data_IF_772185402316
#
_entry.id   IF_772185402316
#
_cell.length_a   1.000
_cell.length_b   1.000
_cell.length_c   1.000
_cell.angle_alpha   90.00
_cell.angle_beta   90.00
_cell.angle_gamma   90.00
#
_symmetry.space_group_name_H-M   'P 1'
#
loop_
_entity.id
_entity.type
_entity.pdbx_description
1 polymer ?
#
# COMPACT_ATOMS: atom_id res chain seq x y z
N UNK A 1 -1.20 21.66 7.42
CA UNK A 1 -0.43 22.77 7.13
C UNK A 1 0.19 21.84 5.29
N UNK A 2 0.40 22.37 4.47
CA UNK A 2 0.75 21.91 3.33
C UNK A 2 2.18 21.80 3.10
N UNK A 3 2.44 20.56 2.48
CA UNK A 3 4.51 20.53 2.81
C UNK A 3 5.00 20.21 1.30
N UNK A 4 5.81 20.91 0.74
CA UNK A 4 6.62 21.02 -0.28
C UNK A 4 7.68 19.88 -0.10
N UNK A 5 8.25 18.99 -1.06
CA UNK A 5 8.62 18.37 -0.96
C UNK A 5 10.11 18.10 -2.28
N UNK A 6 11.21 17.73 -1.73
CA UNK A 6 11.73 17.40 -3.19
C UNK A 6 11.72 16.12 -3.60
N UNK A 7 11.01 15.58 -4.40
CA UNK A 7 11.39 14.45 -5.05
C UNK A 7 11.92 14.09 -6.80
N UNK A 8 12.06 12.28 -6.79
CA UNK A 8 12.57 12.04 -7.91
C UNK A 8 11.20 12.61 -9.67
N UNK A 9 11.96 12.83 -10.38
CA UNK A 9 10.35 12.48 -11.44
C UNK A 9 9.68 10.86 -11.93
N UNK A 10 8.95 11.07 -12.16
CA UNK A 10 8.31 9.72 -12.58
C UNK A 10 9.25 9.02 -13.25
N UNK A 11 9.41 7.64 -13.24
CA UNK A 11 10.04 6.72 -14.29
C UNK A 11 11.56 6.78 -13.42
N UNK A 12 11.92 7.50 -12.43
CA UNK A 12 13.40 7.58 -11.98
C UNK A 12 13.63 6.80 -11.50
N UNK A 13 14.23 5.20 -10.67
CA UNK A 13 14.41 4.73 -10.18
C UNK A 13 15.61 5.72 -8.88
N UNK A 14 15.82 5.07 -7.82
CA UNK A 14 16.53 6.03 -6.83
C UNK A 14 17.85 5.54 -7.15
N UNK A 15 18.25 4.50 -7.54
CA UNK A 15 19.42 4.38 -8.60
C UNK A 15 19.75 5.09 -9.21
N UNK A 16 18.41 5.45 -10.23
CA UNK A 16 18.99 6.48 -11.70
C UNK A 16 19.23 8.25 -11.06
N UNK A 17 19.02 8.55 -9.60
CA UNK A 17 19.40 9.97 -8.78
C UNK A 17 20.85 9.48 -8.24
N UNK A 18 21.39 8.21 -7.61
CA UNK A 18 22.42 8.23 -7.52
C UNK A 18 23.41 8.01 -8.76
N UNK A 19 23.22 7.64 -9.86
CA UNK A 19 23.78 7.35 -10.76
C UNK A 19 24.34 8.65 -11.49
N UNK A 20 23.03 9.58 -11.58
CA UNK A 20 23.22 10.74 -12.42
C UNK A 20 23.63 12.30 -11.14
N UNK A 21 23.52 12.14 -10.16
CA UNK A 21 23.27 12.85 -8.95
C UNK A 21 22.12 14.05 -9.17
N UNK A 22 22.09 14.28 -8.15
CA UNK A 22 21.19 15.70 -8.26
C UNK A 22 21.06 16.66 -8.94
N UNK A 23 20.31 16.42 -9.92
CA UNK A 23 20.22 18.10 -10.84
C UNK A 23 18.26 18.36 -11.64
N UNK A 24 18.44 19.38 -11.58
CA UNK A 24 17.12 19.76 -12.45
C UNK A 24 16.85 18.67 -13.27
N UNK A 25 17.06 18.17 -13.94
CA UNK A 25 16.50 16.97 -14.92
C UNK A 25 15.96 15.62 -14.29
N UNK A 26 16.45 15.42 -13.16
CA UNK A 26 16.02 14.26 -12.23
C UNK A 26 14.92 14.41 -11.07
N UNK A 27 15.02 15.89 -10.64
CA UNK A 27 14.47 15.83 -9.62
C UNK A 27 13.03 16.98 -9.78
N UNK A 28 12.05 17.12 -8.95
CA UNK A 28 11.20 17.96 -8.98
C UNK A 28 10.35 18.53 -7.99
N UNK A 29 10.32 19.58 -7.52
CA UNK A 29 9.52 20.13 -5.82
C UNK A 29 8.04 19.70 -5.97
N UNK A 30 7.45 18.81 -5.07
CA UNK A 30 6.10 18.63 -5.01
C UNK A 30 5.31 19.13 -3.98
N UNK A 31 3.93 19.57 -4.23
CA UNK A 31 3.35 19.49 -3.24
C UNK A 31 2.05 18.01 -2.52
N UNK A 32 2.56 18.09 -1.54
CA UNK A 32 1.34 16.51 -1.24
C UNK A 32 0.66 17.02 -0.10
N UNK A 33 -0.54 16.70 -0.77
CA UNK A 33 -1.85 17.22 0.29
C UNK A 33 -1.72 15.48 0.48
N UNK A 34 -2.31 14.89 1.82
CA UNK A 34 -3.32 13.54 1.65
C UNK A 34 -2.76 12.69 1.31
N UNK A 35 -1.10 12.76 1.07
CA UNK A 35 -0.40 11.44 0.54
C UNK A 35 -0.73 11.08 -1.17
N UNK A 36 -1.07 12.91 -1.95
CA UNK A 36 -1.28 12.96 -3.25
C UNK A 36 -0.26 14.17 -3.96
N UNK A 37 0.31 13.50 -4.88
CA UNK A 37 0.98 14.70 -5.50
C UNK A 37 -0.27 15.68 -5.91
N UNK A 38 -0.39 16.93 -5.34
CA UNK A 38 -1.14 17.97 -5.92
C UNK A 38 -0.71 19.03 -6.76
N UNK A 39 0.48 19.09 -6.84
CA UNK A 39 1.81 20.39 -7.19
C UNK A 39 2.73 20.18 -7.53
N UNK A 40 3.29 20.37 -8.98
CA UNK A 40 4.60 20.18 -9.47
C UNK A 40 5.36 21.33 -9.91
N UNK A 41 7.02 21.60 -9.39
CA UNK A 41 7.82 22.55 -10.11
C UNK A 41 8.85 22.21 -10.41
N UNK A 42 9.39 22.49 -11.20
CA UNK A 42 11.15 22.20 -11.82
C UNK A 42 11.97 22.47 -10.52
N UNK A 43 12.62 21.32 -10.03
CA UNK A 43 13.89 21.70 -9.26
C UNK A 43 15.18 22.42 -9.47
N UNK A 44 14.99 23.74 -9.37
CA UNK A 44 16.17 24.51 -8.87
C UNK A 44 16.26 25.61 -7.69
N UNK A 45 17.39 25.72 -6.97
CA UNK A 45 17.86 26.71 -5.53
C UNK A 45 16.91 27.58 -5.30
N UNK A 46 16.59 28.22 -6.02
CA UNK A 46 15.57 29.45 -5.63
C UNK A 46 14.22 28.89 -5.60
N UNK A 47 13.78 27.62 -6.68
CA UNK A 47 12.32 27.02 -5.75
C UNK A 47 12.56 26.28 -4.85
N UNK A 48 13.62 25.83 -4.40
CA UNK A 48 13.38 24.77 -3.09
C UNK A 48 13.53 25.82 -2.45
N UNK A 49 14.35 27.08 -2.07
CA UNK A 49 14.19 28.06 -1.07
C UNK A 49 12.38 28.45 -1.05
N UNK A 50 12.17 28.85 -2.35
CA UNK A 50 11.17 29.60 -2.25
C UNK A 50 9.66 29.17 -1.59
N UNK A 51 9.70 27.76 -1.81
CA UNK A 51 8.61 26.56 -1.23
C UNK A 51 9.37 26.36 -0.01
N UNK A 52 10.12 26.36 0.79
CA UNK A 52 10.47 25.85 1.79
C UNK A 52 10.89 24.61 1.66
N UNK A 53 10.96 23.43 0.36
CA UNK A 53 10.93 22.92 0.00
C UNK A 53 11.72 21.63 0.61
N UNK A 54 11.49 20.36 1.30
CA UNK A 54 12.49 19.52 2.10
C UNK A 54 12.77 18.27 1.48
N UNK A 55 13.93 17.68 1.41
CA UNK A 55 13.86 16.14 1.24
C UNK A 55 12.66 15.39 1.53
N UNK A 56 12.11 14.36 0.27
CA UNK A 56 11.15 13.35 0.97
C UNK A 56 11.38 12.50 1.87
N UNK A 57 11.01 12.15 2.69
CA UNK A 57 11.63 11.18 3.88
C UNK A 57 11.44 9.97 3.33
N UNK A 58 10.67 9.52 2.37
CA UNK A 58 10.65 8.77 2.12
C UNK A 58 11.84 8.10 1.40
N UNK A 59 12.37 9.06 0.42
CA UNK A 59 13.18 9.20 -1.17
C UNK A 59 14.61 9.29 -0.07
N UNK A 60 14.53 10.09 0.81
CA UNK A 60 15.88 10.97 1.35
C UNK A 60 15.56 10.37 3.03
N UNK A 61 16.45 8.91 3.02
CA UNK A 61 17.06 8.00 4.36
C UNK A 61 18.47 8.14 3.87
N UNK A 62 19.40 8.41 4.70
CA UNK A 62 20.90 7.59 4.61
C UNK A 62 21.03 6.42 4.65
N UNK A 63 20.97 6.37 3.47
CA UNK A 63 22.01 4.59 3.14
C UNK A 63 23.85 4.87 3.25
N UNK A 64 24.22 4.27 4.61
CA UNK A 64 25.42 3.93 4.19
C UNK A 64 25.49 3.03 3.77
N UNK A 65 26.45 3.09 2.66
CA UNK A 65 26.35 1.71 1.67
C UNK A 65 27.95 0.99 1.87
N UNK A 66 28.24 -0.31 2.23
CA UNK A 66 29.21 -1.04 1.80
C UNK A 66 29.50 -1.96 0.86
N UNK A 67 30.28 -1.89 -0.08
CA UNK A 67 30.14 -2.93 -1.03
C UNK A 67 31.64 -3.45 -0.48
N UNK A 68 30.77 -5.14 -0.32
CA UNK A 68 31.70 -6.59 -0.57
C UNK A 68 31.68 -7.07 -1.44
N UNK A 69 32.56 -7.29 -2.39
CA UNK A 69 32.98 -8.68 -3.17
C UNK A 69 32.05 -9.05 -4.78
N UNK A 70 31.80 -7.49 -5.24
CA UNK A 70 31.24 -7.45 -6.20
C UNK A 70 29.70 -8.17 -6.50
N UNK A 71 29.11 -8.23 -5.49
CA UNK A 71 27.62 -8.47 -5.35
C UNK A 71 27.06 -7.11 -4.93
N UNK A 72 26.28 -6.96 -5.68
CA UNK A 72 24.91 -5.92 -5.38
C UNK A 72 23.92 -6.32 -4.13
N UNK A 73 24.09 -5.87 -2.93
CA UNK A 73 23.42 -6.57 -2.06
C UNK A 73 22.18 -5.43 -1.93
N UNK A 74 21.17 -6.08 -2.58
CA UNK A 74 20.04 -5.39 -2.90
C UNK A 74 19.48 -5.13 -1.16
N UNK A 75 19.39 -4.02 -0.59
CA UNK A 75 18.81 -3.76 0.74
C UNK A 75 17.44 -4.38 0.41
N UNK A 76 16.80 -5.25 1.88
CA UNK A 76 15.68 -5.74 2.05
C UNK A 76 14.55 -4.39 1.67
N UNK A 77 13.47 -4.60 0.80
CA UNK A 77 12.29 -3.52 0.95
C UNK A 77 12.00 -3.63 2.23
N UNK A 78 12.10 -2.08 2.87
CA UNK A 78 11.62 -1.89 3.69
C UNK A 78 10.22 -1.36 4.17
N UNK A 79 9.58 -2.04 5.06
CA UNK A 79 8.18 -1.15 5.35
C UNK A 79 8.65 -0.05 6.12
N UNK A 80 7.70 0.73 5.45
CA UNK A 80 7.62 1.92 7.04
C UNK A 80 6.47 1.76 7.03
N UNK A 81 6.14 2.40 8.89
CA UNK A 81 5.31 2.54 9.20
C UNK A 81 4.22 3.02 8.24
N UNK A 82 3.29 2.95 9.03
CA UNK A 82 1.73 3.80 7.92
C UNK A 82 2.35 3.49 6.62
N UNK A 83 2.96 2.75 5.53
CA UNK A 83 2.63 2.49 4.77
C UNK A 83 2.83 1.03 4.26
N UNK A 84 2.30 0.55 3.20
CA UNK A 84 2.86 -0.76 2.37
C UNK A 84 3.20 -0.51 1.10
N UNK A 85 3.55 -1.65 0.08
CA UNK A 85 4.14 -1.45 -1.62
C UNK A 85 2.94 -2.20 -1.99
N UNK A 86 2.86 -1.95 -3.43
CA UNK A 86 2.19 -2.38 -4.73
C UNK A 86 2.81 -3.88 -4.90
N UNK A 87 2.38 -4.56 -5.45
CA UNK A 87 2.82 -6.30 -6.08
C UNK A 87 1.69 -7.06 -4.41
N UNK A 88 1.51 -6.79 -4.04
CA UNK A 88 0.35 -7.79 -2.70
C UNK A 88 -0.40 -7.14 -1.85
N UNK A 89 -1.16 -7.91 -1.80
CA UNK A 89 -2.62 -7.95 -0.99
C UNK A 89 -1.87 -7.05 0.38
N UNK A 90 -2.51 -6.10 0.36
CA UNK A 90 -2.53 -5.17 1.63
C UNK A 90 -2.64 -6.11 3.28
N UNK A 91 -3.10 -7.11 2.86
CA UNK A 91 -3.62 -7.25 4.28
C UNK A 91 -2.46 -8.84 4.76
N UNK A 92 -1.93 -9.56 3.61
CA UNK A 92 -0.48 -10.01 3.74
C UNK A 92 0.23 -9.00 3.70
N UNK A 93 0.51 -7.59 3.56
CA UNK A 93 2.25 -7.17 3.91
C UNK A 93 1.52 -6.65 5.50
N UNK A 94 0.29 -6.08 5.91
CA UNK A 94 0.43 -5.63 7.31
C UNK A 94 0.25 -6.99 8.59
N UNK A 95 -0.10 -8.12 8.24
CA UNK A 95 0.36 -9.01 8.76
C UNK A 95 1.68 -9.32 9.02
N UNK A 96 2.53 -9.25 7.53
CA UNK A 96 4.28 -9.29 7.45
C UNK A 96 4.86 -8.48 8.80
N UNK A 97 4.83 -6.96 8.55
CA UNK A 97 5.15 -6.10 9.16
C UNK A 97 4.85 -6.18 10.16
N UNK A 98 3.21 -6.34 10.78
CA UNK A 98 3.54 -6.96 11.98
C UNK A 98 4.12 -7.69 13.24
N UNK A 99 4.63 -8.59 11.88
CA UNK A 99 5.40 -9.67 12.83
C UNK A 99 6.46 -9.71 12.99
N UNK A 100 7.40 -8.35 11.70
CA UNK A 100 8.28 -8.08 11.83
C UNK A 100 8.70 -7.23 12.68
N UNK A 101 8.45 -6.10 12.96
CA UNK A 101 8.18 -5.27 14.00
C UNK A 101 8.55 -5.88 15.41
N UNK A 102 7.34 -6.75 15.86
CA UNK A 102 7.15 -7.83 17.42
C UNK A 102 8.22 -8.70 17.44
N UNK A 103 8.83 -9.21 16.17
CA UNK A 103 9.79 -9.82 16.45
C UNK A 103 8.97 -11.48 16.41
N UNK A 104 8.51 -11.35 17.52
CA UNK A 104 7.54 -13.14 17.52
C UNK A 104 6.11 -12.31 18.46
N UNK A 105 4.94 -13.03 17.38
CA UNK A 105 3.46 -12.40 18.40
C UNK A 105 2.62 -13.90 18.08
N UNK A 106 1.31 -13.43 18.69
CA UNK A 106 0.38 -14.53 18.50
C UNK A 106 -0.52 -14.11 17.80
N UNK A 107 -0.68 -15.46 16.76
CA UNK A 107 -2.21 -15.42 15.68
C UNK A 107 -3.23 -14.35 15.85
N UNK A 108 -3.93 -14.29 17.52
CA UNK A 108 -4.71 -13.84 17.68
C UNK A 108 -4.44 -12.39 18.07
N UNK A 109 -3.50 -11.90 18.13
CA UNK A 109 -2.59 -10.13 18.70
C UNK A 109 -2.63 -9.83 16.83
N UNK A 110 -2.29 -10.50 16.17
CA UNK A 110 -2.34 -10.09 14.49
C UNK A 110 -3.46 -9.57 14.13
N UNK A 111 -5.01 -10.26 14.50
CA UNK A 111 -5.77 -9.98 14.47
C UNK A 111 -7.01 -9.04 15.17
N UNK A 112 -6.09 -8.98 16.14
CA UNK A 112 -6.45 -7.98 17.19
C UNK A 112 -5.86 -6.53 16.38
N UNK A 113 -4.81 -6.61 16.46
CA UNK A 113 -4.26 -5.41 15.52
C UNK A 113 -4.89 -5.01 14.25
N UNK A 114 -4.94 -5.79 13.82
CA UNK A 114 -5.73 -5.66 12.38
C UNK A 114 -7.17 -4.72 12.40
N UNK A 115 -8.52 -5.78 13.07
CA UNK A 115 -9.66 -5.57 13.69
C UNK A 115 -10.15 -4.46 14.46
N UNK A 116 -9.20 -4.92 15.45
CA UNK A 116 -9.22 -3.44 16.62
C UNK A 116 -8.39 -2.19 17.42
N UNK A 117 -7.43 -2.50 17.11
CA UNK A 117 -6.57 -1.12 16.89
C UNK A 117 -6.33 -0.34 15.34
N UNK A 118 -6.31 -1.24 14.13
CA UNK A 118 -6.09 0.09 13.45
C UNK A 118 -7.22 -0.34 12.44
N UNK A 119 -8.10 -0.90 13.21
CA UNK A 119 -9.62 -1.32 12.43
C UNK A 119 -9.61 -0.92 10.86
N UNK A 120 -8.62 -1.91 10.09
CA UNK A 120 -8.45 -1.83 8.98
C UNK A 120 -9.61 -2.92 8.29
N UNK A 121 -10.45 -3.58 8.97
CA UNK A 121 -11.95 -4.38 8.87
C UNK A 121 -12.59 -4.42 10.31
N UNK A 122 -13.91 -5.00 9.33
CA UNK A 122 -14.98 -4.82 10.57
C UNK A 122 -14.61 -5.65 12.08
N UNK A 123 -14.64 -5.82 12.89
CA UNK A 123 -14.55 -6.83 14.12
C UNK A 123 -16.08 -7.91 13.89
N UNK A 124 -15.77 -8.75 13.20
CA UNK A 124 -16.71 -9.64 12.86
C UNK A 124 -16.25 -11.43 13.02
N UNK A 125 -17.02 -12.13 13.21
CA UNK A 125 -16.65 -13.62 13.10
C UNK A 125 -15.65 -14.33 11.65
N UNK A 126 -16.37 -13.82 10.62
CA UNK A 126 -16.23 -14.11 9.19
C UNK A 126 -14.85 -13.46 8.27
N UNK A 127 -14.50 -11.86 9.10
CA UNK A 127 -13.07 -11.27 9.09
C UNK A 127 -12.11 -11.69 9.64
N UNK A 128 -12.50 -12.18 11.06
CA UNK A 128 -11.35 -12.84 11.88
C UNK A 128 -10.93 -14.29 11.20
N UNK A 129 -11.94 -14.95 11.18
CA UNK A 129 -11.82 -15.81 10.71
C UNK A 129 -11.09 -16.44 9.23
N UNK A 130 -11.45 -15.28 8.32
CA UNK A 130 -10.24 -15.08 7.10
C UNK A 130 -9.25 -14.66 7.39
N UNK A 131 -8.63 -13.59 8.34
CA UNK A 131 -7.58 -13.57 8.53
C UNK A 131 -6.25 -14.58 8.94
N UNK A 132 -7.45 -15.34 10.14
CA UNK A 132 -6.92 -16.63 10.64
C UNK A 132 -6.39 -17.64 9.56
N UNK A 133 -7.32 -18.02 8.66
CA UNK A 133 -6.55 -18.76 7.41
C UNK A 133 -5.70 -18.26 6.22
N UNK A 134 -6.01 -16.66 6.33
CA UNK A 134 -4.54 -15.98 5.33
C UNK A 134 -3.31 -16.17 6.10
N UNK A 135 -3.26 -16.11 7.95
CA UNK A 135 -1.74 -16.36 8.14
C UNK A 135 -1.26 -17.43 8.49
N UNK A 136 -1.90 -18.90 8.62
CA UNK A 136 -1.76 -20.11 8.54
C UNK A 136 -1.52 -20.25 6.75
N UNK A 137 -2.22 -19.88 5.83
CA UNK A 137 -1.34 -19.87 4.47
C UNK A 137 -0.10 -19.09 3.86
N UNK A 138 -0.10 -17.89 4.78
CA UNK A 138 1.41 -16.93 4.85
C UNK A 138 2.35 -18.37 5.40
N UNK A 139 2.09 -18.80 7.05
CA UNK A 139 2.58 -20.12 7.24
C UNK A 139 3.43 -20.87 6.23
N UNK A 140 2.16 -21.75 5.72
CA UNK A 140 2.76 -22.90 4.58
C UNK A 140 3.40 -22.21 3.98
N UNK A 141 3.25 -21.00 3.24
CA UNK A 141 3.81 -20.62 2.13
C UNK A 141 5.54 -19.77 2.55
N UNK A 142 5.86 -20.15 3.42
CA UNK A 142 7.18 -19.60 4.25
C UNK A 142 7.50 -18.18 4.11
N UNK A 143 6.54 -17.34 4.09
CA UNK A 143 5.97 -15.77 4.15
C UNK A 143 6.65 -15.16 5.80
N UNK A 144 5.40 -16.33 6.62
CA UNK A 144 5.61 -16.11 7.91
C UNK A 144 6.32 -17.74 8.78
N UNK A 145 7.00 -17.84 9.50
CA UNK A 145 7.38 -19.33 10.11
C UNK A 145 6.98 -19.26 11.83
N UNK A 146 6.15 -20.39 11.98
CA UNK A 146 5.34 -20.72 13.43
C UNK A 146 6.73 -21.17 14.14
N UNK A 147 6.97 -21.24 15.39
CA UNK A 147 7.54 -21.95 16.24
C UNK A 147 6.85 -21.93 17.67
N UNK A 148 6.58 -22.81 18.14
CA UNK A 148 5.40 -23.41 19.18
C UNK A 148 4.17 -22.56 18.75
N UNK A 149 3.38 -21.89 19.38
CA UNK A 149 2.33 -20.77 19.53
C UNK A 149 2.48 -19.34 18.71
N UNK A 150 4.09 -18.80 18.61
CA UNK A 150 4.05 -17.89 17.96
C UNK A 150 4.34 -17.97 16.40
N UNK A 151 4.13 -16.59 15.98
CA UNK A 151 4.51 -16.54 14.28
C UNK A 151 5.24 -15.36 14.15
N UNK A 152 6.30 -15.34 13.22
CA UNK A 152 7.52 -14.58 13.53
C UNK A 152 7.54 -14.14 11.76
N UNK A 153 8.00 -13.49 11.04
CA UNK A 153 9.06 -13.34 9.67
C UNK A 153 9.29 -14.53 9.33
N UNK A 154 8.87 -15.05 7.89
CA UNK A 154 9.62 -16.13 7.26
C UNK A 154 10.78 -15.73 6.13
N UNK A 155 11.82 -16.82 6.09
CA UNK A 155 12.77 -16.62 5.10
C UNK A 155 12.39 -16.25 3.52
N UNK A 156 11.06 -16.51 3.25
CA UNK A 156 10.43 -16.14 1.91
C UNK A 156 10.52 -14.83 1.38
N UNK A 157 10.91 -14.59 0.44
CA UNK A 157 11.14 -13.13 -0.27
C UNK A 157 9.66 -12.49 -0.43
N UNK A 158 9.30 -11.64 0.03
CA UNK A 158 7.97 -10.66 0.37
C UNK A 158 7.65 -10.45 -1.59
N UNK A 159 6.53 -10.80 -2.31
CA UNK A 159 6.61 -9.93 -3.45
C UNK A 159 6.05 -8.84 -3.81
N UNK A 160 6.78 -7.63 -2.96
CA UNK A 160 6.80 -6.06 -2.91
C UNK A 160 7.19 -5.34 -4.20
N UNK A 161 6.69 -4.68 -4.26
CA UNK A 161 7.15 -3.53 -5.81
C UNK A 161 7.98 -2.33 -4.95
N UNK A 162 8.38 -1.49 -5.99
CA UNK A 162 8.94 -0.33 -5.49
C UNK A 162 8.36 0.74 -4.63
N UNK A 163 6.81 1.27 -5.43
CA UNK A 163 6.05 1.99 -5.35
C UNK A 163 5.40 2.05 -3.66
N UNK A 164 5.32 2.96 -2.25
CA UNK A 164 4.95 3.09 -1.46
C UNK A 164 3.76 3.70 -1.48
N UNK A 165 2.61 3.26 -0.88
CA UNK A 165 1.32 3.69 -0.86
C UNK A 165 0.83 3.86 0.48
N UNK A 166 0.50 4.76 0.77
CA UNK A 166 0.16 5.26 2.21
C UNK A 166 -1.39 4.62 3.06
N UNK A 167 -1.20 3.90 4.24
CA UNK A 167 -2.52 2.99 4.99
C UNK A 167 -3.37 4.17 5.47
N UNK A 168 -4.45 4.26 5.31
CA UNK A 168 -5.40 5.15 6.17
C UNK A 168 -5.57 4.57 7.84
N UNK A 169 -5.42 4.79 8.72
CA UNK A 169 -6.14 4.18 9.59
C UNK A 169 -7.46 4.31 9.81
N UNK A 170 -8.53 3.14 10.16
CA UNK A 170 -10.03 3.26 10.31
C UNK A 170 -10.55 2.95 9.07
N UNK A 171 -9.65 2.40 7.90
CA UNK A 171 -10.51 2.37 6.58
C UNK A 171 -9.94 1.29 6.15
N UNK A 172 -10.46 0.21 4.84
CA UNK A 172 -10.02 -0.80 4.53
C UNK A 172 -9.36 -0.44 3.61
N UNK A 173 -7.67 -0.68 3.27
CA UNK A 173 -7.12 -0.21 1.99
C UNK A 173 -7.58 -0.50 1.24
N UNK A 174 -8.22 -1.72 0.47
CA UNK A 174 -8.57 -1.76 -1.02
C UNK A 174 -9.85 -0.99 -1.28
N UNK A 175 -10.78 -0.90 -0.03
CA UNK A 175 -11.82 0.01 -0.60
C UNK A 175 -11.37 1.20 -0.52
N UNK A 176 -10.27 2.06 0.34
CA UNK A 176 -9.94 3.62 0.37
C UNK A 176 -9.31 3.46 -0.85
N UNK A 177 -8.54 2.92 -1.96
CA UNK A 177 -8.19 3.14 -2.77
C UNK A 177 -9.07 2.92 -4.19
N UNK A 178 -9.76 1.84 -3.96
CA UNK A 178 -11.24 2.22 -4.98
C UNK A 178 -11.52 3.26 -5.39
N UNK A 179 -12.30 3.68 -3.99
CA UNK A 179 -13.02 5.07 -3.75
C UNK A 179 -12.37 6.33 -4.48
N UNK A 180 -11.19 6.14 -4.15
CA UNK A 180 -10.11 7.64 -4.35
C UNK A 180 -9.79 7.14 -5.74
N UNK A 181 -10.11 5.87 -6.61
CA UNK A 181 -9.89 5.86 -8.09
C UNK A 181 -11.24 6.37 -8.78
N UNK A 182 -12.52 6.36 -8.39
CA UNK A 182 -13.68 6.07 -8.85
C UNK A 182 -13.53 8.30 -8.50
N UNK A 183 -13.15 8.54 -6.94
CA UNK A 183 -13.68 9.78 -7.07
C UNK A 183 -12.70 10.85 -8.01
N UNK A 184 -11.89 10.49 -8.10
CA UNK A 184 -10.36 11.47 -8.88
C UNK A 184 -10.94 11.60 -10.26
N UNK A 185 -11.50 9.51 -11.00
CA UNK A 185 -12.05 10.11 -12.26
C UNK A 185 -13.64 10.66 -12.42
N UNK A 186 -14.01 10.52 -11.36
CA UNK A 186 -15.45 11.63 -11.28
C UNK A 186 -16.25 10.06 -11.61
N UNK A 187 -16.15 9.41 -12.75
CA UNK A 187 -16.47 7.67 -12.71
C UNK A 187 -15.46 7.06 -13.10
N UNK A 188 -15.94 5.72 -12.58
CA UNK A 188 -14.83 4.68 -13.44
C UNK A 188 -15.70 3.01 -13.65
N UNK A 189 -15.84 2.99 -14.81
CA UNK A 189 -15.72 1.41 -15.24
C UNK A 189 -15.25 0.33 -14.29
N UNK A 190 -15.39 -0.74 -14.20
CA UNK A 190 -15.15 -1.93 -13.73
C UNK A 190 -14.12 -1.91 -14.24
N UNK A 191 -14.12 -2.26 -16.01
CA UNK A 191 -12.34 -2.70 -16.24
C UNK A 191 -11.18 -1.70 -15.50
N UNK A 192 -11.60 -0.01 -15.69
CA UNK A 192 -10.44 1.27 -15.18
C UNK A 192 -10.11 0.66 -13.76
N UNK A 193 -11.11 0.20 -12.67
CA UNK A 193 -10.81 -0.36 -11.63
C UNK A 193 -10.00 -1.67 -11.43
N UNK A 194 -11.03 -2.50 -12.32
CA UNK A 194 -9.74 -3.72 -12.32
C UNK A 194 -8.18 -3.48 -13.00
N UNK A 195 -7.63 -2.60 -13.71
CA UNK A 195 -6.84 -2.15 -14.40
C UNK A 195 -6.18 -1.75 -12.83
N UNK A 196 -6.35 -0.52 -12.12
CA UNK A 196 -5.93 -0.47 -11.17
C UNK A 196 -5.37 -1.18 -10.06
N UNK A 197 -6.49 -1.73 -9.65
CA UNK A 197 -6.42 -2.63 -8.20
C UNK A 197 -5.54 -3.65 -8.94
N UNK A 198 -5.85 -4.46 -9.97
CA UNK A 198 -5.10 -5.91 -10.28
C UNK A 198 -3.52 -5.43 -10.40
N UNK A 199 -3.71 -4.80 -11.60
CA UNK A 199 -2.73 -4.64 -12.30
C UNK A 199 -1.70 -3.87 -12.07
N UNK A 200 -2.16 -2.50 -11.85
CA UNK A 200 -1.02 -1.36 -11.55
C UNK A 200 -0.83 -1.33 -10.00
N UNK A 201 -1.22 -1.68 -9.18
CA UNK A 201 -1.36 -2.07 -7.19
C UNK A 201 -1.04 -3.28 -7.38
N UNK A 202 -1.66 -4.13 -8.26
CA UNK A 202 -1.36 -5.76 -7.19
C UNK A 202 -2.39 -6.26 -5.85
N UNK A 203 -3.17 -5.18 -5.64
CA UNK A 203 -3.98 -5.38 -4.22
C UNK A 203 -4.91 -6.58 -4.34
N UNK A 204 -5.43 -6.72 -5.50
CA UNK A 204 -6.68 -7.58 -5.65
C UNK A 204 -5.69 -8.61 -6.14
N UNK A 205 -5.55 -9.72 -5.83
CA UNK A 205 -4.67 -10.93 -5.97
C UNK A 205 -5.99 -12.68 -5.95
N UNK A 206 -5.31 -13.31 -6.65
CA UNK A 206 -6.69 -14.96 -6.39
C UNK A 206 -6.17 -14.57 -4.35
N UNK A 207 -7.64 -14.76 -4.13
CA UNK A 207 -7.97 -15.06 -2.59
C UNK A 207 -7.78 -16.37 -2.16
N UNK A 208 -6.90 -17.21 -1.63
CA UNK A 208 -6.68 -18.45 -1.61
C UNK A 208 -8.03 -19.17 -0.01
N UNK A 209 -8.34 -18.11 0.47
CA UNK A 209 -8.67 -18.22 1.69
C UNK A 209 -10.90 -18.92 1.34
N UNK A 210 -11.20 -18.03 0.70
CA UNK A 210 -12.27 -17.88 -0.51
C UNK A 210 -12.50 -18.95 -1.81
N UNK A 211 -11.39 -18.95 -2.46
CA UNK A 211 -11.08 -19.88 -3.42
C UNK A 211 -11.58 -18.82 -5.19
N UNK A 212 -11.54 -17.65 -4.84
CA UNK A 212 -11.76 -16.56 -5.61
C UNK A 212 -10.88 -16.08 -6.41
N UNK A 213 -11.08 -15.95 -7.85
CA UNK A 213 -10.24 -15.46 -8.75
C UNK A 213 -9.86 -13.82 -8.59
N UNK A 214 -8.91 -12.90 -9.16
CA UNK A 214 -8.55 -11.36 -8.75
C UNK A 214 -10.48 -10.80 -9.17
N UNK A 215 -10.76 -11.48 -10.12
CA UNK A 215 -11.67 -10.28 -10.98
C UNK A 215 -13.18 -10.72 -10.09
N UNK A 216 -13.35 -12.24 -9.43
CA UNK A 216 -14.42 -12.23 -8.55
C UNK A 216 -14.21 -11.77 -7.16
N UNK A 217 -12.99 -11.30 -6.71
CA UNK A 217 -12.73 -10.19 -5.74
C UNK A 217 -13.17 -8.63 -5.72
N UNK A 218 -12.85 -8.39 -7.22
CA UNK A 218 -12.51 -7.46 -7.40
C UNK A 218 -14.69 -7.07 -7.00
N UNK A 219 -15.05 -8.19 -7.97
CA UNK A 219 -16.34 -7.62 -7.80
C UNK A 219 -17.57 -7.88 -6.34
N UNK A 220 -16.55 -8.84 -5.72
CA UNK A 220 -17.06 -8.96 -4.49
C UNK A 220 -17.13 -7.49 -3.34
N UNK A 221 -15.55 -6.64 -3.55
CA UNK A 221 -15.45 -5.13 -3.18
C UNK A 221 -16.33 -4.08 -3.34
N UNK A 222 -16.84 -4.35 -5.11
CA UNK A 222 -17.14 -3.58 -5.74
C UNK A 222 -18.88 -3.67 -5.25
N UNK A 223 -19.54 -4.85 -4.94
CA UNK A 223 -20.58 -5.32 -4.41
C UNK A 223 -20.77 -4.59 -2.99
N UNK A 224 -19.75 -4.90 -2.17
CA UNK A 224 -19.69 -4.20 -0.83
C UNK A 224 -19.73 -2.64 -0.76
N UNK A 225 -19.14 -2.10 -1.64
CA UNK A 225 -19.09 -0.57 -1.82
C UNK A 225 -20.65 -0.56 -2.16
N UNK A 226 -20.73 -0.71 -2.86
CA UNK A 226 -22.38 -0.13 -3.76
C UNK A 226 -23.65 -1.14 -3.01
N UNK A 227 -23.61 -1.92 -2.25
CA UNK A 227 -24.98 -2.38 -1.00
C UNK A 227 -24.80 -1.51 0.36
N UNK A 228 -23.69 -0.84 0.59
CA UNK A 228 -23.46 -0.27 1.64
C UNK A 228 -23.20 1.28 0.90
N UNK A 229 -24.00 1.69 0.06
CA UNK A 229 -24.45 2.88 -0.60
C UNK A 229 -23.35 4.07 -1.04
N UNK A 230 -21.68 3.54 -0.66
CA UNK A 230 -20.62 4.31 -1.22
C UNK A 230 -20.40 4.08 -2.28
N UNK A 231 -20.70 3.85 -3.60
CA UNK A 231 -21.24 4.13 -4.69
C UNK A 231 -22.32 3.53 -5.55
N UNK A 232 -22.77 3.52 -6.69
CA UNK A 232 -23.76 3.30 -7.61
C UNK A 232 -23.28 3.59 -8.82
N UNK A 233 -23.62 2.40 -9.50
CA UNK A 233 -23.81 1.77 -11.11
C UNK A 233 -24.63 3.08 -11.55
N UNK A 234 -24.13 3.84 -12.76
CA UNK A 234 -25.13 4.88 -13.71
C UNK A 234 -25.12 4.27 -14.99
N UNK A 235 -24.20 3.58 -15.30
CA UNK A 235 -24.57 3.06 -16.56
C UNK A 235 -23.76 1.52 -16.29
N UNK A 236 -23.94 0.89 -17.32
CA UNK A 236 -23.54 -0.98 -17.20
C UNK A 236 -21.73 -0.28 -16.65
N UNK A 237 -21.35 -1.30 -15.64
CA UNK A 237 -20.19 -1.36 -15.28
C UNK A 237 -19.23 -0.27 -15.03
N UNK A 238 -20.13 0.72 -14.33
CA UNK A 238 -19.98 2.18 -14.64
C UNK A 238 -20.17 3.04 -13.19
N UNK A 239 -19.30 3.01 -12.60
CA UNK A 239 -19.58 3.75 -10.69
C UNK A 239 -19.28 5.24 -10.10
N UNK A 240 -19.81 5.93 -9.91
CA UNK A 240 -19.45 6.66 -9.34
C UNK A 240 -19.72 7.21 -7.88
N UNK A 241 -19.48 8.04 -7.01
CA UNK A 241 -18.92 7.99 -5.58
C UNK A 241 -20.15 8.69 -5.29
N UNK A 242 -21.10 8.24 -4.13
CA UNK A 242 -22.22 9.08 -3.79
C UNK A 242 -22.00 9.70 -2.48
N UNK A 243 -21.14 9.14 -1.31
CA UNK A 243 -20.29 9.09 -0.26
C UNK A 243 -19.11 9.17 0.60
N UNK A 244 -18.62 9.66 0.87
CA UNK A 244 -17.18 9.30 1.18
C UNK A 244 -17.33 7.69 2.36
N UNK A 245 -16.47 6.84 2.34
CA UNK A 245 -16.09 5.85 3.18
C UNK A 245 -16.17 6.69 4.38
N UNK A 246 -17.11 5.60 5.62
CA UNK A 246 -17.19 5.85 6.93
C UNK A 246 -15.72 4.68 7.97
N UNK A 247 -15.24 5.54 9.07
CA UNK A 247 -14.29 4.70 9.35
C UNK A 247 -15.08 3.81 10.06
N UNK A 248 -14.18 2.33 10.18
CA UNK A 248 -14.73 1.35 11.35
C UNK A 248 -14.32 1.72 12.67
N UNK A 249 -15.44 2.07 13.32
CA UNK A 249 -16.03 2.44 14.82
C UNK A 249 -15.37 1.34 15.67
#
# INVERSE_FOLDING_TARGET
MAEYYIVPRPGYREEDIFNLGFNHKTVKIVKIVDGMEVESHVYDEINAKRWRARPHPVFFKRKGWVEMESRIVTFPDIFFEGFISVGWCPFKQIIYMFCDEARATHKEEIISYIVRSKKYLRNNKHNRWWLGELIEYMVRQGWLNRRDSLILPGDRRIPIGPDRIMLKEGYNPIHYHMMRRIQYSGRATRGEIGDYMIRDLGFIEYDVVLDMNSEEVLDAHLNYLEEEGYIKEVAKDTYEVIRPLERYI
#
